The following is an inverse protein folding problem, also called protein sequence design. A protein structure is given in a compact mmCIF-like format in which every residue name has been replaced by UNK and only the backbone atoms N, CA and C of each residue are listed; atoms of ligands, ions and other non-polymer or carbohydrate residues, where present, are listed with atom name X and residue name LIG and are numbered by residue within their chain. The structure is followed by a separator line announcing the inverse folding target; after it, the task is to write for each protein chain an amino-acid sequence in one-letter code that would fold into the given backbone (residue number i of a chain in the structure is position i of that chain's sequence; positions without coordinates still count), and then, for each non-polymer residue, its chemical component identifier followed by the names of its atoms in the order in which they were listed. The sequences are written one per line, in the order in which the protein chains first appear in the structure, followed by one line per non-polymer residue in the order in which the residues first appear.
data_IF_668734234842
#
_entry.id   IF_668734234842
#
_cell.length_a   1.000
_cell.length_b   1.000
_cell.length_c   1.000
_cell.angle_alpha   90.00
_cell.angle_beta   90.00
_cell.angle_gamma   90.00
#
_symmetry.space_group_name_H-M   'P 1'
#
loop_
_entity.id
_entity.type
_entity.pdbx_description
1 polymer ?
#
# COMPACT_ATOMS: atom_id res chain seq x y z
N UNK A 1 -26.33 -31.49 32.23
CA UNK A 1 -25.27 -30.63 31.92
C UNK A 1 -24.64 -31.56 30.42
N UNK A 2 -25.32 -31.14 29.00
CA UNK A 2 -24.13 -31.22 28.37
C UNK A 2 -23.16 -29.69 27.92
N UNK A 3 -21.93 -30.21 27.50
CA UNK A 3 -20.72 -29.01 27.66
C UNK A 3 -20.84 -28.80 26.59
N UNK A 4 -21.13 -27.33 26.05
CA UNK A 4 -21.11 -26.86 24.61
C UNK A 4 -19.59 -26.73 24.07
N UNK A 5 -19.29 -27.43 23.51
CA UNK A 5 -17.99 -27.62 22.46
C UNK A 5 -18.27 -26.67 21.75
N UNK A 6 -16.94 -25.29 22.13
CA UNK A 6 -17.03 -24.08 21.57
C UNK A 6 -15.65 -24.49 20.18
N UNK A 7 -15.93 -24.90 19.21
CA UNK A 7 -15.42 -24.38 18.08
C UNK A 7 -14.27 -23.59 18.15
N UNK A 8 -13.39 -23.76 18.21
CA UNK A 8 -11.82 -22.44 18.50
C UNK A 8 -12.08 -22.40 16.98
N UNK A 9 -12.51 -21.23 16.62
CA UNK A 9 -12.55 -20.36 15.19
C UNK A 9 -10.94 -20.68 15.36
N UNK A 10 -10.06 -21.00 14.38
CA UNK A 10 -8.90 -20.43 13.80
C UNK A 10 -8.81 -19.50 13.46
N UNK A 11 -7.60 -18.35 14.04
CA UNK A 11 -7.13 -17.22 13.56
C UNK A 11 -6.30 -17.31 12.31
N UNK A 12 -7.01 -17.24 10.80
CA UNK A 12 -5.91 -17.42 10.18
C UNK A 12 -4.81 -16.53 9.50
N UNK A 13 -3.67 -16.89 9.61
CA UNK A 13 -2.83 -15.68 9.38
C UNK A 13 -2.77 -14.70 7.84
N UNK A 14 -2.79 -13.36 8.00
CA UNK A 14 -2.76 -12.73 6.80
C UNK A 14 -1.67 -12.26 5.88
N UNK A 15 -1.58 -13.30 4.64
CA UNK A 15 -0.56 -13.14 3.70
C UNK A 15 -0.19 -11.64 3.01
N UNK A 16 0.93 -11.35 2.78
CA UNK A 16 1.83 -10.45 1.98
C UNK A 16 0.86 -10.59 1.19
N UNK A 17 0.60 -9.38 0.34
CA UNK A 17 0.79 -9.39 -1.65
C UNK A 17 1.75 -9.68 -1.78
N UNK A 18 1.74 -11.08 -2.31
CA UNK A 18 3.32 -10.97 -3.91
C UNK A 18 2.70 -10.26 -5.20
N UNK A 19 4.07 -10.69 -5.32
CA UNK A 19 4.46 -9.93 -6.91
C UNK A 19 3.46 -10.37 -8.07
N UNK A 20 2.80 -11.56 -8.25
CA UNK A 20 2.18 -12.12 -9.01
C UNK A 20 0.30 -11.79 -8.53
N UNK A 21 -0.21 -11.28 -7.24
CA UNK A 21 -1.07 -10.90 -7.06
C UNK A 21 -1.21 -9.22 -7.63
N UNK A 22 0.06 -8.51 -6.87
CA UNK A 22 0.31 -7.29 -7.23
C UNK A 22 0.41 -7.60 -8.83
N UNK A 23 0.73 -7.76 -9.97
CA UNK A 23 0.60 -7.89 -11.33
C UNK A 23 -0.94 -7.84 -11.82
N UNK A 24 -1.91 -8.81 -10.81
CA UNK A 24 -3.28 -9.24 -11.39
C UNK A 24 -4.08 -8.19 -11.05
N UNK A 25 -3.87 -7.50 -9.75
CA UNK A 25 -4.23 -6.25 -9.35
C UNK A 25 -4.17 -4.98 -10.57
N UNK A 26 -3.04 -4.77 -10.79
CA UNK A 26 -2.29 -3.89 -11.75
C UNK A 26 -2.93 -3.66 -12.83
N UNK A 27 -3.08 -5.36 -13.71
CA UNK A 27 -3.48 -5.33 -15.07
C UNK A 27 -4.84 -4.99 -15.11
N UNK A 28 -5.79 -5.78 -14.02
CA UNK A 28 -7.61 -5.52 -13.81
C UNK A 28 -7.66 -4.20 -13.65
N UNK A 29 -7.16 -3.38 -12.85
CA UNK A 29 -7.13 -1.44 -13.14
C UNK A 29 -6.99 -0.97 -14.12
N UNK A 30 -5.66 -1.53 -15.53
CA UNK A 30 -5.67 -1.03 -16.72
C UNK A 30 -6.85 -1.38 -17.44
N UNK A 31 -7.04 -2.97 -17.54
CA UNK A 31 -7.62 -3.34 -18.39
C UNK A 31 -9.29 -2.91 -18.42
N UNK A 32 -9.85 -2.01 -16.77
CA UNK A 32 -10.88 -1.84 -16.79
C UNK A 32 -11.38 -0.53 -17.65
N UNK A 33 -12.61 -0.47 -18.57
CA UNK A 33 -12.70 0.39 -19.24
C UNK A 33 -13.99 1.15 -19.06
N UNK A 34 -14.67 0.62 -17.93
CA UNK A 34 -15.61 1.57 -17.08
C UNK A 34 -15.14 2.83 -15.94
N UNK A 35 -13.69 2.34 -15.75
CA UNK A 35 -13.03 3.47 -14.99
C UNK A 35 -13.12 4.71 -15.40
N UNK A 36 -13.30 5.47 -14.98
CA UNK A 36 -12.67 7.23 -14.85
C UNK A 36 -11.18 6.98 -15.39
N UNK A 37 -10.83 8.29 -16.10
CA UNK A 37 -8.93 8.29 -16.29
C UNK A 37 -8.61 8.26 -14.89
N UNK A 38 -9.34 9.30 -14.37
CA UNK A 38 -8.48 10.07 -13.85
C UNK A 38 -8.81 9.03 -12.47
N UNK A 39 -9.79 8.28 -11.76
CA UNK A 39 -10.02 7.40 -11.27
C UNK A 39 -9.00 6.02 -11.44
N UNK A 40 -8.78 5.59 -12.17
CA UNK A 40 -7.72 4.65 -13.02
C UNK A 40 -6.42 5.03 -12.59
N UNK A 41 -5.57 6.23 -12.99
CA UNK A 41 -4.57 6.64 -12.53
C UNK A 41 -4.48 6.89 -11.21
N UNK A 42 -5.49 7.68 -10.24
CA UNK A 42 -5.67 7.27 -8.58
C UNK A 42 -4.92 5.73 -8.29
N UNK A 43 -6.18 5.04 -8.87
CA UNK A 43 -5.82 3.51 -7.94
C UNK A 43 -4.60 2.70 -8.49
N UNK A 44 -3.81 3.46 -10.01
CA UNK A 44 -2.59 2.84 -10.10
C UNK A 44 -1.52 3.31 -9.06
N UNK A 45 -1.40 4.58 -8.73
CA UNK A 45 -0.48 5.31 -8.02
C UNK A 45 -0.52 4.99 -6.64
N UNK A 46 -1.81 4.58 -6.29
CA UNK A 46 -2.10 4.32 -4.85
C UNK A 46 -1.65 2.60 -4.48
N UNK A 47 -2.10 1.96 -5.63
CA UNK A 47 -1.45 0.53 -5.39
C UNK A 47 0.18 0.44 -5.66
N UNK A 48 0.32 1.51 -6.67
CA UNK A 48 2.11 1.29 -6.66
C UNK A 48 2.71 1.58 -5.46
N UNK A 49 1.96 2.58 -4.61
CA UNK A 49 2.79 3.74 -3.53
C UNK A 49 3.07 2.63 -2.71
N UNK A 50 1.18 1.69 -2.30
CA UNK A 50 1.24 0.81 -1.07
C UNK A 50 1.75 -0.01 -1.53
N UNK A 51 2.15 -1.13 -2.02
CA UNK A 51 3.02 -2.02 -2.85
C UNK A 51 4.75 -2.01 -2.37
N UNK A 52 4.86 -0.93 -2.86
CA UNK A 52 6.57 -0.54 -3.11
C UNK A 52 6.99 0.29 -1.43
N UNK A 53 5.83 0.62 -0.84
CA UNK A 53 6.35 1.28 0.80
C UNK A 53 5.86 0.36 2.09
N UNK A 54 4.89 -0.92 1.78
CA UNK A 54 4.54 -1.44 3.08
C UNK A 54 3.24 -0.36 3.46
N UNK A 55 2.86 1.02 2.77
CA UNK A 55 2.35 2.08 3.88
C UNK A 55 0.56 1.32 4.31
N UNK A 56 0.29 1.56 5.21
CA UNK A 56 -1.08 1.36 5.25
C UNK A 56 -2.20 2.34 4.48
N UNK A 57 -3.39 2.17 4.41
CA UNK A 57 -4.26 3.05 3.41
C UNK A 57 -4.23 4.63 4.05
N UNK A 58 -4.60 4.67 5.42
CA UNK A 58 -4.75 5.67 5.98
C UNK A 58 -3.30 6.83 6.40
N UNK A 59 -2.33 5.72 6.35
CA UNK A 59 -1.27 7.15 5.80
C UNK A 59 -0.82 7.34 5.02
N UNK A 60 -1.23 6.76 3.59
CA UNK A 60 -0.93 7.11 2.43
C UNK A 60 -2.17 8.62 2.12
N UNK A 61 -3.19 8.83 2.88
CA UNK A 61 -3.87 9.71 2.95
C UNK A 61 -3.40 11.22 3.65
N UNK A 62 -2.17 10.90 4.47
CA UNK A 62 -1.27 11.96 4.88
C UNK A 62 -0.32 12.26 4.05
N UNK A 63 -0.24 11.63 2.92
CA UNK A 63 1.02 11.95 2.53
C UNK A 63 1.03 12.98 1.64
N UNK A 64 2.11 13.65 1.07
CA UNK A 64 2.01 15.07 0.53
C UNK A 64 2.92 14.87 -0.95
N UNK A 65 3.19 15.75 -1.90
CA UNK A 65 3.74 15.73 -2.88
C UNK A 65 5.49 15.64 -2.58
N UNK A 66 5.67 16.61 -1.18
CA UNK A 66 7.02 16.46 -0.79
C UNK A 66 7.79 15.20 -0.42
N UNK A 67 6.75 14.18 0.00
CA UNK A 67 7.27 13.19 0.58
C UNK A 67 7.19 11.82 -0.76
N UNK A 68 7.05 12.15 -1.44
CA UNK A 68 6.58 11.14 -2.67
C UNK A 68 7.72 12.10 -3.59
N UNK A 69 8.58 12.91 -3.31
CA UNK A 69 9.59 13.73 -3.98
C UNK A 69 11.27 12.73 -3.50
N UNK A 70 10.71 12.76 -1.77
CA UNK A 70 12.01 12.00 -1.55
C UNK A 70 11.86 10.76 -1.46
N UNK A 71 10.77 10.11 -1.50
CA UNK A 71 10.86 8.48 -1.47
C UNK A 71 11.47 8.34 -3.06
N UNK A 72 11.51 9.29 -4.50
CA UNK A 72 11.97 8.98 -5.46
C UNK A 72 13.56 9.39 -5.35
N UNK A 73 13.58 10.50 -4.75
CA UNK A 73 14.86 10.67 -4.72
C UNK A 73 15.90 9.89 -3.67
N UNK A 74 15.82 10.18 -2.20
CA UNK A 74 16.42 9.32 -1.77
C UNK A 74 16.06 7.97 -1.31
N UNK A 75 14.48 7.57 -1.47
CA UNK A 75 14.64 6.15 -1.15
C UNK A 75 13.78 6.28 0.03
N UNK A 76 13.73 7.23 0.78
CA UNK A 76 13.06 7.53 2.34
C UNK A 76 12.45 8.35 2.14
N UNK A 77 11.86 8.64 3.25
CA UNK A 77 10.99 9.49 3.47
C UNK A 77 10.22 9.10 5.00
N UNK A 78 9.90 10.47 5.92
CA UNK A 78 8.80 10.62 7.27
C UNK A 78 7.34 11.07 7.48
N UNK A 79 6.66 10.39 7.59
CA UNK A 79 5.28 10.61 7.80
C UNK A 79 5.09 10.84 9.29
N UNK A 80 4.68 12.49 9.50
CA UNK A 80 4.18 12.48 10.92
C UNK A 80 2.11 11.64 10.85
N UNK A 81 2.53 10.83 11.94
CA UNK A 81 0.79 10.42 11.97
C UNK A 81 -0.18 11.79 12.93
N UNK A 82 -1.16 12.13 12.51
CA UNK A 82 -2.07 13.03 13.47
C UNK A 82 -2.66 12.28 14.69
N UNK A 83 -3.02 11.33 14.56
CA UNK A 83 -3.60 10.79 15.88
C UNK A 83 -2.83 10.26 16.82
N UNK A 84 -1.59 10.14 16.71
CA UNK A 84 -0.37 9.51 17.75
C UNK A 84 0.54 10.52 17.97
N UNK A 85 0.56 11.60 17.10
CA UNK A 85 1.94 12.53 16.98
C UNK A 85 3.05 11.64 17.06
N UNK A 86 3.15 10.33 16.18
CA UNK A 86 4.72 9.43 16.03
C UNK A 86 4.82 9.80 14.81
N UNK A 87 6.01 10.03 14.41
CA UNK A 87 6.67 10.12 13.28
C UNK A 87 7.13 8.29 12.83
N UNK A 88 6.85 7.82 11.58
CA UNK A 88 6.51 6.86 11.11
C UNK A 88 7.85 7.02 9.87
N UNK A 89 9.55 6.56 9.85
CA UNK A 89 10.38 6.26 8.80
C UNK A 89 9.85 5.29 7.49
N UNK A 90 9.44 5.68 6.78
CA UNK A 90 9.18 4.44 4.96
C UNK A 90 10.64 4.70 4.34
N UNK A 91 10.83 3.46 3.98
CA UNK A 91 11.49 3.13 2.71
C UNK A 91 10.35 2.44 1.68
N UNK A 92 11.50 2.75 0.16
CA UNK A 92 10.86 2.73 -0.49
C UNK A 92 11.36 1.64 -1.72
N UNK A 93 10.86 0.58 -1.56
CA UNK A 93 12.01 -0.78 -2.15
C UNK A 93 12.48 -0.31 -3.40
N UNK A 94 13.59 -0.79 -3.84
CA UNK A 94 14.86 -0.45 -5.07
C UNK A 94 14.04 -0.02 -6.11
N UNK A 95 13.08 -0.72 -6.55
CA UNK A 95 12.21 -1.10 -7.48
C UNK A 95 11.51 0.59 -8.10
N UNK A 96 11.11 0.95 -6.67
CA UNK A 96 10.31 2.26 -7.08
C UNK A 96 11.48 3.23 -7.56
N UNK A 97 12.14 3.55 -7.64
CA UNK A 97 12.98 4.58 -7.82
C UNK A 97 14.01 4.53 -8.99
N UNK A 98 14.66 3.37 -9.03
CA UNK A 98 15.37 2.73 -10.21
C UNK A 98 14.78 3.20 -11.67
N UNK A 99 13.64 2.77 -11.17
CA UNK A 99 12.46 3.28 -12.88
C UNK A 99 12.41 4.48 -13.47
N UNK A 100 12.97 5.42 -12.50
CA UNK A 100 13.03 6.90 -12.66
C UNK A 100 14.33 7.98 -13.06
N UNK A 101 15.83 6.94 -13.02
CA UNK A 101 16.86 7.22 -13.44
C UNK A 101 17.02 6.56 -14.57
#
# INVERSE_FOLDING_TARGET
MKPKNKKIKLKRIKESIKEVEYKKLINAVKGDESLRPNSKQNLLRTFTILYFTGLRLNELQEMKLSHIKELLENGETKLILPKTKSERKLFATYALYKTNR
#
